data_IF_416096579277
#
_entry.id   IF_416096579277
#
_cell.length_a   1.000
_cell.length_b   1.000
_cell.length_c   1.000
_cell.angle_alpha   90.00
_cell.angle_beta   90.00
_cell.angle_gamma   90.00
#
_symmetry.space_group_name_H-M   'P 1'
#
loop_
_entity.id
_entity.type
_entity.pdbx_description
1 polymer ?
#
# COMPACT_ATOMS: atom_id res chain seq x y z
N UNK A 1 -1.77 19.87 13.96
CA UNK A 1 -0.20 19.45 14.42
C UNK A 1 -0.08 18.02 14.75
N UNK A 2 0.05 16.87 13.88
CA UNK A 2 0.05 15.38 14.30
C UNK A 2 1.24 15.37 14.31
N UNK A 3 1.33 14.19 15.87
CA UNK A 3 2.52 14.16 16.68
C UNK A 3 2.84 12.78 15.88
N UNK A 4 4.15 12.67 16.30
CA UNK A 4 4.85 11.66 16.14
C UNK A 4 4.20 10.01 16.50
N UNK A 5 3.29 10.55 17.71
CA UNK A 5 2.45 9.29 18.35
C UNK A 5 1.36 8.97 17.21
N UNK A 6 0.46 10.23 17.04
CA UNK A 6 -0.20 9.84 15.92
C UNK A 6 -0.07 8.88 14.49
N UNK A 7 1.36 9.11 13.75
CA UNK A 7 1.79 8.26 12.68
C UNK A 7 2.13 6.75 13.26
N UNK A 8 2.88 6.88 14.34
CA UNK A 8 2.36 5.05 14.74
C UNK A 8 1.67 4.64 15.03
N UNK A 9 -0.16 4.97 15.06
CA UNK A 9 -1.31 4.90 15.45
C UNK A 9 -1.95 4.39 14.22
N UNK A 10 -1.15 5.50 12.82
CA UNK A 10 -1.71 4.89 11.75
C UNK A 10 -1.02 3.97 10.99
N UNK A 11 0.58 3.83 11.16
CA UNK A 11 1.21 2.78 10.85
C UNK A 11 0.31 1.30 11.75
N UNK A 12 0.31 1.41 12.80
CA UNK A 12 0.02 0.21 13.71
C UNK A 12 -1.86 -0.62 12.92
N UNK A 13 -2.34 0.74 12.91
CA UNK A 13 -4.02 0.15 12.42
C UNK A 13 -4.10 -0.49 10.43
N UNK A 14 -2.99 0.33 9.71
CA UNK A 14 -2.16 -0.39 8.81
C UNK A 14 -1.97 -1.64 8.81
N UNK A 15 -1.19 -2.38 9.68
CA UNK A 15 -0.63 -2.98 9.99
C UNK A 15 -1.57 -4.41 10.08
N UNK A 16 -2.73 -3.53 10.99
CA UNK A 16 -3.95 -4.41 11.63
C UNK A 16 -5.03 -4.79 10.88
N UNK A 17 -5.54 -4.16 9.47
CA UNK A 17 -5.92 -4.40 8.84
C UNK A 17 -5.63 -5.39 7.71
N UNK A 18 -7.05 -6.59 8.38
CA UNK A 18 -6.64 -8.14 7.69
C UNK A 18 -6.54 -8.21 6.16
N UNK A 19 -7.04 -6.98 5.40
CA UNK A 19 -7.33 -6.90 3.95
C UNK A 19 -6.13 -6.64 3.75
N UNK A 20 -5.14 -5.11 4.52
CA UNK A 20 -4.09 -5.08 3.90
C UNK A 20 -2.94 -5.98 4.15
N UNK A 21 -3.06 -6.52 5.76
CA UNK A 21 -2.17 -7.74 5.66
C UNK A 21 -2.14 -9.35 4.17
N UNK A 22 -3.50 -9.57 4.10
CA UNK A 22 -3.56 -10.31 3.75
C UNK A 22 -3.22 -10.54 1.91
N UNK A 23 -3.26 -8.51 1.34
CA UNK A 23 -3.15 -8.23 0.18
C UNK A 23 -1.65 -7.95 0.05
N UNK A 24 -1.02 -7.58 1.00
CA UNK A 24 0.00 -6.86 0.95
C UNK A 24 1.09 -8.23 0.82
N UNK A 25 0.93 -9.29 1.44
CA UNK A 25 1.72 -10.13 2.19
C UNK A 25 1.80 -10.99 0.89
N UNK A 26 0.31 -11.51 0.35
CA UNK A 26 0.38 -12.68 -0.40
C UNK A 26 -0.01 -12.16 -1.65
N UNK A 27 -0.69 -11.51 -2.11
CA UNK A 27 -1.44 -11.02 -3.54
C UNK A 27 -0.55 -9.78 -3.99
N UNK A 28 1.06 -10.10 -3.86
CA UNK A 28 1.66 -9.05 -4.54
C UNK A 28 1.38 -8.90 -6.01
N UNK A 29 1.31 -9.90 -6.92
CA UNK A 29 1.44 -9.98 -7.95
C UNK A 29 0.16 -9.33 -8.67
N UNK A 30 -1.24 -9.24 -7.96
CA UNK A 30 -2.54 -8.68 -8.21
C UNK A 30 -2.63 -7.48 -7.61
N UNK A 31 -2.56 -7.23 -6.49
CA UNK A 31 -2.48 -6.23 -5.75
C UNK A 31 -1.38 -4.89 -5.96
N UNK A 32 -1.60 -3.55 -6.73
CA UNK A 32 -0.70 -2.63 -6.63
C UNK A 32 -0.42 -2.16 -5.45
N UNK A 33 0.93 -1.66 -5.44
CA UNK A 33 0.98 -0.68 -3.57
C UNK A 33 0.39 0.17 -3.71
N UNK A 34 -0.11 0.63 -4.88
CA UNK A 34 -0.68 2.21 -4.41
C UNK A 34 -2.53 2.13 -3.89
N UNK A 35 -2.93 0.73 -4.61
CA UNK A 35 -4.00 0.19 -3.96
C UNK A 35 -4.13 -0.06 -1.96
N UNK A 36 -3.06 0.18 -1.59
CA UNK A 36 -2.71 -0.83 -0.20
C UNK A 36 -2.57 1.40 0.61
N UNK A 37 -1.60 1.92 -0.33
CA UNK A 37 -1.05 3.33 0.54
C UNK A 37 -1.86 4.07 -0.20
N UNK A 38 -2.44 4.41 -1.51
CA UNK A 38 -3.68 5.86 -1.74
C UNK A 38 -5.01 5.09 -1.11
N UNK A 39 -5.47 3.76 -1.36
CA UNK A 39 -6.89 3.56 -1.22
C UNK A 39 -7.20 3.25 0.35
N UNK A 40 -6.08 2.08 0.99
CA UNK A 40 -6.55 1.45 2.10
C UNK A 40 -6.22 2.46 3.39
N UNK A 41 -4.71 3.25 3.21
CA UNK A 41 -4.48 3.99 3.89
C UNK A 41 -4.93 5.52 4.31
N UNK A 42 -5.20 6.06 3.15
CA UNK A 42 -6.41 7.25 3.06
C UNK A 42 -7.56 7.02 3.70
N UNK A 43 -8.38 5.72 3.48
CA UNK A 43 -9.02 5.35 4.13
C UNK A 43 -9.44 5.07 5.70
N UNK A 44 -7.84 5.01 5.72
CA UNK A 44 -7.71 4.56 7.45
C UNK A 44 -7.21 5.86 8.11
N UNK A 45 -7.05 6.88 7.23
CA UNK A 45 -6.42 8.29 7.77
C UNK A 45 -7.70 9.08 7.92
N UNK A 46 -8.68 9.12 7.02
CA UNK A 46 -9.97 9.80 7.11
C UNK A 46 -10.88 9.31 8.41
N UNK A 47 -10.91 7.99 8.63
CA UNK A 47 -11.87 7.12 9.14
C UNK A 47 -10.97 7.65 10.80
N UNK A 48 -9.54 7.97 11.36
CA UNK A 48 -9.36 8.67 12.25
C UNK A 48 -9.00 9.94 12.45
N UNK A 49 -8.94 10.10 11.32
CA UNK A 49 -9.21 12.07 11.48
C UNK A 49 -9.79 12.87 10.60
N UNK A 50 -11.06 12.18 10.83
CA UNK A 50 -12.69 13.61 10.11
C UNK A 50 -12.25 14.54 10.38
N UNK A 51 -11.85 15.21 11.19
CA UNK A 51 -11.48 16.66 11.36
C UNK A 51 -10.50 17.42 10.43
N UNK A 52 -9.47 16.62 9.89
CA UNK A 52 -8.57 16.97 8.94
C UNK A 52 -8.88 17.46 7.68
N UNK A 53 -8.46 18.50 7.18
CA UNK A 53 -8.89 18.89 5.52
C UNK A 53 -7.84 17.50 4.74
N UNK A 54 -8.13 17.63 3.49
CA UNK A 54 -7.54 16.66 2.55
C UNK A 54 -6.21 16.67 2.50
N UNK A 55 -5.38 18.14 2.47
CA UNK A 55 -4.13 18.34 2.68
C UNK A 55 -3.37 17.73 3.67
N UNK A 56 -4.39 17.85 4.82
CA UNK A 56 -3.21 17.57 6.05
C UNK A 56 -3.66 16.20 6.41
N UNK A 57 -4.50 15.42 6.15
CA UNK A 57 -4.84 13.94 5.18
C UNK A 57 -3.97 13.45 4.19
N UNK A 58 -3.30 13.86 2.92
CA UNK A 58 -2.49 13.53 2.30
C UNK A 58 -0.89 13.82 3.12
N UNK A 59 -0.91 14.83 3.88
CA UNK A 59 0.22 15.14 4.32
C UNK A 59 0.86 13.74 5.24
N UNK A 60 -0.24 13.43 6.33
CA UNK A 60 -0.18 12.67 6.99
C UNK A 60 0.15 11.39 6.52
N UNK A 61 -0.52 10.45 5.20
CA UNK A 61 0.11 9.48 4.43
C UNK A 61 0.98 9.47 4.34
N UNK A 62 1.52 10.74 3.33
CA UNK A 62 3.34 10.74 3.27
C UNK A 62 3.87 10.42 3.78
N UNK A 63 3.90 11.04 5.26
CA UNK A 63 4.62 10.75 6.33
C UNK A 63 4.52 9.30 7.31
N UNK A 64 3.30 8.42 7.06
CA UNK A 64 3.40 7.35 7.33
C UNK A 64 4.07 6.22 6.52
N UNK A 65 4.03 6.79 4.94
CA UNK A 65 4.49 5.99 4.01
C UNK A 65 6.14 6.07 4.13
N UNK A 66 5.93 7.14 4.50
CA UNK A 66 7.83 7.41 4.67
C UNK A 66 8.48 6.69 5.62
N UNK A 67 7.52 6.93 7.17
CA UNK A 67 8.05 6.13 8.21
C UNK A 67 8.10 4.80 8.15
N UNK A 68 6.48 4.22 7.16
CA UNK A 68 7.19 2.71 7.10
C UNK A 68 8.22 2.22 6.11
N UNK A 69 8.72 2.92 4.93
CA UNK A 69 9.83 2.78 4.48
C UNK A 69 10.86 2.31 4.76
N UNK A 70 11.14 3.68 5.83
CA UNK A 70 12.58 3.49 6.90
C UNK A 70 12.77 2.39 7.62
N UNK A 71 11.36 2.11 8.16
CA UNK A 71 11.44 1.08 9.10
C UNK A 71 11.55 -0.35 8.45
N UNK A 72 10.81 -0.93 6.84
CA UNK A 72 11.15 -2.13 6.61
C UNK A 72 12.56 -2.18 5.73
N UNK A 73 13.39 -0.89 5.47
CA UNK A 73 14.64 -0.65 5.04
C UNK A 73 15.74 -1.34 6.25
N UNK A 74 15.42 -0.83 7.77
CA UNK A 74 16.38 -1.40 8.36
C UNK A 74 15.88 -2.49 8.58
N UNK A 75 14.54 -2.99 8.79
CA UNK A 75 14.70 -4.42 8.97
C UNK A 75 15.04 -5.57 8.22
N UNK A 76 15.13 -4.79 6.62
CA UNK A 76 15.97 -5.77 5.72
C UNK A 76 17.22 -5.93 6.15
N UNK A 77 17.93 -4.65 6.15
CA UNK A 77 19.17 -4.34 6.47
C UNK A 77 20.06 -5.68 7.54
N UNK A 78 18.97 -5.29 8.53
CA UNK A 78 19.55 -6.37 10.00
C UNK A 78 18.93 -7.64 9.10
N UNK A 79 17.78 -8.11 8.80
CA UNK A 79 17.64 -9.41 8.30
C UNK A 79 18.91 -10.09 7.28
N UNK A 80 19.66 -9.11 6.27
CA UNK A 80 20.55 -9.31 5.69
C UNK A 80 21.73 -9.86 6.49
N UNK A 81 21.89 -8.91 7.33
CA UNK A 81 23.25 -8.66 7.96
C UNK A 81 23.26 -9.87 9.06
N UNK A 82 22.50 -10.96 9.24
CA UNK A 82 22.03 -11.98 9.86
C UNK A 82 22.62 -13.43 9.01
N UNK A 83 22.12 -12.70 7.95
CA UNK A 83 22.17 -14.00 6.67
C UNK A 83 24.12 -13.89 5.90
N UNK A 84 24.41 -12.85 6.57
CA UNK A 84 25.68 -13.14 5.40
C UNK A 84 27.17 -13.37 7.17
N UNK A 85 26.91 -13.27 8.58
CA UNK A 85 28.28 -13.28 8.90
C UNK A 85 27.30 -14.00 10.43
N UNK A 86 26.53 -14.90 11.06
CA UNK A 86 26.75 -15.57 12.43
C UNK A 86 27.44 -16.46 12.81
N UNK A 87 28.89 -16.09 12.52
CA UNK A 87 29.93 -16.90 13.14
C UNK A 87 31.22 -16.29 13.56
N UNK A 88 31.17 -16.35 14.62
CA UNK A 88 32.28 -16.40 15.82
C UNK A 88 33.37 -15.22 15.71
N UNK A 89 33.70 -14.30 16.22
CA UNK A 89 34.92 -13.82 16.44
C UNK A 89 35.26 -12.30 16.39
N UNK A 90 35.33 -11.92 18.18
CA UNK A 90 35.90 -10.95 18.50
C UNK A 90 35.36 -9.37 18.67
N UNK A 91 35.21 -8.80 19.55
CA UNK A 91 34.59 -7.37 19.54
C UNK A 91 35.37 -6.55 19.46
N UNK A 92 35.27 -5.86 18.22
CA UNK A 92 35.48 -4.28 18.02
C UNK A 92 34.33 -3.24 17.76
N UNK A 93 33.64 -2.18 17.84
CA UNK A 93 32.65 -1.43 17.48
C UNK A 93 33.37 -1.02 16.18
N UNK A 94 32.61 -2.20 15.28
CA UNK A 94 32.70 -1.70 13.62
C UNK A 94 30.78 -1.91 13.11
N UNK A 95 29.87 -2.07 14.21
CA UNK A 95 28.88 -2.94 13.89
C UNK A 95 27.68 -1.65 13.65
N UNK A 96 28.24 -0.62 14.06
CA UNK A 96 27.53 0.52 14.30
C UNK A 96 27.25 1.20 13.44
N UNK A 97 28.72 1.79 12.77
CA UNK A 97 28.89 2.65 11.26
C UNK A 97 28.15 2.17 10.25
N UNK A 98 28.77 0.43 9.89
CA UNK A 98 27.76 -0.20 8.84
C UNK A 98 26.07 -0.26 8.96
N UNK A 99 25.44 -0.21 9.82
CA UNK A 99 24.24 0.07 10.37
C UNK A 99 23.70 1.38 9.76
N UNK A 100 24.70 2.50 10.17
CA UNK A 100 24.32 3.86 10.29
C UNK A 100 24.87 4.19 9.06
N UNK A 101 25.87 3.87 8.31
CA UNK A 101 26.00 3.92 6.72
C UNK A 101 25.28 3.29 5.52
N UNK A 102 25.01 2.03 5.66
CA UNK A 102 23.65 1.47 4.88
C UNK A 102 22.38 2.19 5.53
N UNK A 103 22.02 2.89 6.41
CA UNK A 103 20.78 3.30 6.47
C UNK A 103 21.14 5.08 5.75
N UNK A 104 22.24 4.94 6.26
CA UNK A 104 22.25 6.79 5.03
C UNK A 104 22.68 6.00 4.03
N UNK A 105 23.57 5.16 3.20
CA UNK A 105 23.52 5.52 1.84
C UNK A 105 22.59 5.00 0.75
N UNK A 106 21.27 3.89 1.72
CA UNK A 106 19.69 4.48 1.35
C UNK A 106 18.73 5.14 1.62
N UNK A 107 19.22 5.69 2.69
CA UNK A 107 18.17 6.87 3.13
C UNK A 107 18.78 8.15 2.25
N UNK A 108 18.85 7.97 1.04
CA UNK A 108 18.69 9.33 -0.11
C UNK A 108 17.01 9.67 -0.12
N UNK A 109 16.64 9.90 1.23
CA UNK A 109 14.75 10.12 1.63
C UNK A 109 14.38 11.22 1.00
N UNK A 110 15.88 12.30 0.32
CA UNK A 110 15.64 14.11 0.05
C UNK A 110 14.70 13.85 -1.77
N UNK A 111 14.91 13.21 -2.04
CA UNK A 111 14.82 12.76 -3.12
C UNK A 111 13.80 11.64 -4.19
N UNK A 112 12.67 10.95 -3.09
CA UNK A 112 12.24 10.42 -3.54
C UNK A 112 10.56 10.75 -4.22
N UNK A 113 10.50 11.10 -4.94
CA UNK A 113 9.43 11.26 -5.90
C UNK A 113 7.78 10.99 -5.32
N UNK A 114 7.06 11.40 -5.51
CA UNK A 114 6.08 11.43 -4.78
C UNK A 114 5.10 10.17 -5.57
N UNK A 115 5.20 10.33 -6.52
CA UNK A 115 5.00 8.61 -7.48
C UNK A 115 6.05 7.57 -7.08
N UNK A 116 6.86 7.90 -6.54
CA UNK A 116 7.89 6.55 -6.48
C UNK A 116 7.50 5.80 -4.82
N UNK A 117 7.28 6.81 -4.07
CA UNK A 117 6.57 6.49 -2.49
C UNK A 117 5.47 5.49 -2.47
N UNK A 118 4.61 5.75 -3.82
CA UNK A 118 3.28 5.26 -3.45
C UNK A 118 3.41 3.49 -4.17
N UNK A 119 4.75 3.56 -4.74
CA UNK A 119 5.05 2.06 -5.99
C UNK A 119 5.73 1.07 -4.87
N UNK A 120 6.08 1.83 -3.34
CA UNK A 120 7.13 0.86 -2.10
C UNK A 120 5.20 -0.03 -1.52
N UNK A 121 5.89 -1.23 -1.85
CA UNK A 121 5.50 -2.37 -1.23
C UNK A 121 5.28 -2.31 0.68
N UNK A 122 3.99 -1.79 1.00
CA UNK A 122 4.32 -1.37 2.92
C UNK A 122 4.57 -3.29 3.28
N UNK A 123 5.08 -4.01 3.01
CA UNK A 123 4.89 -5.70 3.24
C UNK A 123 6.19 -6.00 2.89
N UNK A 124 7.36 -5.75 1.90
CA UNK A 124 8.06 -6.46 1.03
C UNK A 124 9.09 -7.87 2.74
N UNK A 125 9.43 -6.84 3.13
CA UNK A 125 10.06 -6.82 4.62
C UNK A 125 9.65 -7.87 5.45
N UNK A 126 8.31 -7.91 5.48
CA UNK A 126 7.87 -8.90 6.49
C UNK A 126 7.32 -10.27 5.67
N UNK A 127 7.72 -10.33 3.91
CA UNK A 127 7.26 -11.38 3.07
C UNK A 127 8.64 -11.55 3.59
N UNK A 128 9.85 -10.74 3.10
CA UNK A 128 10.88 -11.86 2.76
C UNK A 128 11.07 -12.74 4.00
N UNK A 129 10.74 -12.07 5.56
CA UNK A 129 11.37 -12.99 6.40
C UNK A 129 10.43 -14.06 6.41
N UNK A 130 8.92 -14.35 6.16
CA UNK A 130 8.24 -15.16 5.88
C UNK A 130 9.15 -16.35 5.22
N UNK A 131 9.17 -16.37 3.91
CA UNK A 131 9.68 -16.57 2.95
C UNK A 131 10.81 -17.44 3.24
N UNK A 132 11.57 -17.07 4.81
CA UNK A 132 13.08 -17.89 5.39
C UNK A 132 12.04 -18.85 6.29
N UNK A 133 11.34 -18.36 6.47
CA UNK A 133 10.41 -19.80 7.82
C UNK A 133 9.81 -20.17 7.12
N UNK A 134 9.09 -20.29 6.02
CA UNK A 134 8.01 -21.44 5.51
C UNK A 134 8.27 -22.05 4.23
N UNK A 135 8.33 -23.20 3.91
CA UNK A 135 8.76 -24.16 2.59
C UNK A 135 7.72 -23.20 1.25
N UNK A 136 8.41 -22.92 -0.17
CA UNK A 136 8.22 -22.40 -0.82
C UNK A 136 6.72 -23.10 -1.44
N UNK A 137 6.60 -24.40 -1.43
CA UNK A 137 5.10 -24.91 -1.42
C UNK A 137 3.82 -24.31 -0.99
N UNK A 138 3.99 -24.29 0.61
CA UNK A 138 2.94 -23.67 1.00
C UNK A 138 2.94 -22.81 1.46
N UNK A 139 3.91 -21.66 0.53
CA UNK A 139 3.77 -19.85 0.55
C UNK A 139 3.16 -19.65 -0.65
N UNK A 140 2.98 -20.56 -1.60
CA UNK A 140 2.56 -20.79 -3.31
C UNK A 140 1.21 -20.59 -3.08
N UNK A 141 1.08 -21.91 -2.32
CA UNK A 141 -0.26 -22.19 -1.45
C UNK A 141 -1.56 -21.55 -1.44
N UNK A 142 -0.74 -20.73 -0.40
CA UNK A 142 -1.53 -19.66 0.82
C UNK A 142 -1.89 -18.10 -0.69
N UNK A 143 -0.80 -17.99 -1.22
CA UNK A 143 -0.50 -17.22 -2.15
C UNK A 143 -2.05 -17.76 -3.55
N UNK A 144 -2.59 -18.33 -4.27
CA UNK A 144 -2.92 -19.67 -4.88
C UNK A 144 -4.33 -18.88 -4.20
N UNK A 145 -4.68 -19.92 -3.21
CA UNK A 145 -5.77 -19.70 -1.85
C UNK A 145 -5.86 -17.93 -2.30
N UNK A 146 -5.34 -17.05 -1.80
CA UNK A 146 -5.45 -15.63 -1.50
C UNK A 146 -6.48 -14.66 -3.53
N UNK A 147 -5.36 -15.30 -4.06
CA UNK A 147 -5.42 -14.86 -5.60
C UNK A 147 -6.63 -15.34 -6.06
N UNK A 148 -7.30 -16.66 -5.72
CA UNK A 148 -8.37 -17.21 -6.14
C UNK A 148 -9.31 -16.50 -5.66
N UNK A 149 -9.25 -15.86 -4.89
CA UNK A 149 -10.82 -14.78 -4.01
C UNK A 149 -10.16 -13.51 -5.26
N UNK A 150 -10.89 -13.66 -6.34
CA UNK A 150 -11.12 -12.28 -7.10
C UNK A 150 -12.45 -12.00 -6.50
N UNK A 151 -11.41 -10.49 -5.72
CA UNK A 151 -13.08 -9.58 -5.58
C UNK A 151 -12.80 -8.59 -6.31
N UNK A 152 -14.01 -8.53 -6.37
CA UNK A 152 -14.58 -7.60 -7.20
C UNK A 152 -14.34 -6.09 -6.51
N UNK A 153 -14.08 -5.00 -7.65
CA UNK A 153 -13.67 -3.53 -6.66
C UNK A 153 -15.20 -3.26 -5.93
N UNK A 154 -15.06 -3.17 -4.35
CA UNK A 154 -15.99 -3.18 -3.39
C UNK A 154 -16.32 -1.43 -3.96
N UNK A 155 -17.55 -1.00 -3.82
CA UNK A 155 -18.11 0.10 -4.56
C UNK A 155 -17.63 1.37 -3.83
N UNK A 156 -17.23 1.50 -1.99
CA UNK A 156 -16.43 2.44 -1.78
C UNK A 156 -14.77 2.99 -2.44
N UNK A 157 -14.23 1.37 -2.39
CA UNK A 157 -13.10 1.75 -3.67
C UNK A 157 -13.02 1.80 -4.51
N UNK A 158 -14.36 1.86 -5.47
CA UNK A 158 -14.49 2.14 -6.99
C UNK A 158 -14.75 3.98 -6.72
N UNK A 159 -15.57 4.13 -5.60
CA UNK A 159 -15.86 5.69 -5.48
C UNK A 159 -14.18 6.30 -5.54
N UNK A 160 -13.32 5.51 -4.32
CA UNK A 160 -11.96 6.35 -4.52
C UNK A 160 -11.10 5.90 -5.78
N UNK A 161 -10.83 5.32 -6.18
CA UNK A 161 -10.02 5.31 -7.71
C UNK A 161 -11.47 6.23 -8.97
N UNK A 162 -12.45 6.65 -8.65
CA UNK A 162 -12.90 7.41 -9.63
C UNK A 162 -13.00 9.15 -8.99
N UNK A 163 -12.19 9.23 -8.12
CA UNK A 163 -12.03 10.38 -7.66
C UNK A 163 -10.44 10.67 -8.05
N UNK A 164 -10.07 9.72 -7.94
CA UNK A 164 -8.40 9.46 -8.57
C UNK A 164 -8.56 9.78 -9.63
N UNK A 165 -9.04 8.92 -10.64
CA UNK A 165 -9.27 9.13 -12.25
C UNK A 165 -9.99 10.58 -12.32
N UNK A 166 -10.81 11.17 -11.72
CA UNK A 166 -10.83 12.86 -12.28
C UNK A 166 -9.59 13.74 -11.96
N UNK A 167 -8.88 12.90 -11.16
CA UNK A 167 -7.76 14.24 -10.21
C UNK A 167 -6.62 14.00 -11.52
N UNK A 168 -6.24 12.72 -12.28
CA UNK A 168 -5.78 12.57 -13.40
C UNK A 168 -5.91 12.68 -14.83
N UNK A 169 -7.72 12.71 -14.73
CA UNK A 169 -8.52 13.84 -15.86
C UNK A 169 -8.01 15.17 -15.98
N UNK A 170 -7.76 15.47 -14.75
CA UNK A 170 -7.14 17.39 -14.56
C UNK A 170 -5.62 17.42 -14.93
N UNK A 171 -5.60 16.69 -14.59
CA UNK A 171 -3.52 16.57 -14.43
C UNK A 171 -3.32 16.22 -16.01
N UNK A 172 -4.23 14.96 -16.69
CA UNK A 172 -3.35 14.65 -18.04
C UNK A 172 -4.11 15.13 -19.31
N UNK A 173 -5.16 16.13 -18.76
CA UNK A 173 -6.12 16.12 -19.75
C UNK A 173 -7.34 15.08 -20.31
N UNK A 174 -6.91 13.91 -19.79
CA UNK A 174 -7.57 12.65 -20.51
C UNK A 174 -7.96 11.55 -19.53
N UNK A 175 -9.02 11.12 -19.52
CA UNK A 175 -9.57 9.78 -18.92
C UNK A 175 -8.43 8.91 -18.60
N UNK A 176 -8.29 7.93 -17.19
CA UNK A 176 -7.30 6.81 -17.83
C UNK A 176 -7.88 6.00 -18.73
N UNK A 177 -6.85 5.16 -18.98
CA UNK A 177 -7.15 4.12 -20.33
C UNK A 177 -6.97 2.48 -19.63
N UNK A 178 -8.35 1.97 -19.73
CA UNK A 178 -8.27 0.57 -18.83
C UNK A 178 -7.18 -0.67 -19.93
N UNK A 179 -6.76 -0.32 -21.04
CA UNK A 179 -5.95 -0.79 -21.71
C UNK A 179 -4.17 -0.40 -21.77
N UNK A 180 -4.26 0.88 -20.68
CA UNK A 180 -2.40 1.33 -20.02
C UNK A 180 -2.07 -0.02 -19.82
N UNK A 181 -0.34 0.39 -20.31
CA UNK A 181 0.53 -0.14 -19.93
C UNK A 181 0.91 0.57 -18.53
N UNK A 182 0.38 1.17 -17.59
CA UNK A 182 0.50 1.27 -16.77
C UNK A 182 -0.55 0.71 -15.73
N UNK A 183 -0.36 0.10 -14.88
CA UNK A 183 -1.03 -0.66 -14.12
C UNK A 183 -1.98 0.16 -13.46
N UNK A 184 -2.05 0.79 -12.80
CA UNK A 184 -2.10 1.93 -11.91
C UNK A 184 -3.21 2.98 -13.00
N UNK A 185 -3.09 2.99 -13.87
CA UNK A 185 -3.67 4.05 -15.20
C UNK A 185 -4.96 3.06 -15.15
N UNK A 186 -4.99 1.59 -15.46
CA UNK A 186 -5.51 0.48 -16.12
C UNK A 186 -6.56 0.06 -14.99
N UNK A 187 -6.49 0.34 -13.45
CA UNK A 187 -6.65 0.43 -12.24
C UNK A 187 -7.91 1.37 -11.92
N UNK A 188 -7.46 2.89 -11.75
CA UNK A 188 -8.08 3.50 -12.20
C UNK A 188 -9.25 3.95 -12.84
N UNK A 189 -9.25 3.23 -14.22
CA UNK A 189 -10.16 2.74 -15.04
C UNK A 189 -10.88 1.70 -14.92
N UNK A 190 -10.55 1.06 -14.43
CA UNK A 190 -11.55 -0.42 -14.19
C UNK A 190 -12.63 0.12 -12.57
N UNK A 191 -12.18 0.68 -11.71
CA UNK A 191 -12.61 1.88 -10.72
C UNK A 191 -13.80 2.38 -11.21
N UNK A 192 -13.92 3.46 -12.23
CA UNK A 192 -14.78 4.02 -13.25
C UNK A 192 -15.63 3.20 -13.45
N UNK A 193 -15.49 2.18 -14.28
CA UNK A 193 -16.57 1.34 -14.57
C UNK A 193 -16.81 0.52 -13.64
N UNK A 194 -16.35 -0.14 -12.75
CA UNK A 194 -16.89 -0.26 -11.35
C UNK A 194 -17.85 0.29 -10.84
N UNK A 195 -17.49 1.70 -10.50
CA UNK A 195 -18.28 2.66 -10.04
C UNK A 195 -19.98 2.92 -11.21
N UNK A 196 -19.66 2.93 -12.35
CA UNK A 196 -21.03 2.93 -13.27
C UNK A 196 -21.65 1.95 -12.94
N UNK A 197 -21.23 0.96 -13.10
CA UNK A 197 -21.87 -0.48 -13.02
C UNK A 197 -22.74 -0.30 -11.63
N UNK A 198 -22.43 0.11 -10.61
CA UNK A 198 -23.19 0.13 -9.00
C UNK A 198 -23.78 0.95 -9.02
N UNK A 199 -23.92 2.53 -9.92
CA UNK A 199 -24.51 3.12 -10.27
C UNK A 199 -25.81 2.71 -10.82
N UNK A 200 -25.67 2.13 -12.31
CA UNK A 200 -26.55 1.44 -12.97
C UNK A 200 -27.49 0.98 -11.88
N UNK A 201 -27.20 -0.37 -11.62
CA UNK A 201 -27.96 -1.18 -10.62
C UNK A 201 -28.87 -0.66 -9.44
N UNK A 202 -27.86 0.42 -8.76
CA UNK A 202 -28.78 1.40 -8.35
C UNK A 202 -30.23 1.81 -8.78
N UNK A 203 -29.49 2.32 -10.01
CA UNK A 203 -30.94 3.48 -10.69
C UNK A 203 -31.78 2.42 -10.99
N UNK A 204 -31.84 0.87 -11.31
CA UNK A 204 -32.33 -0.11 -11.81
C UNK A 204 -33.37 -0.24 -10.76
N UNK A 205 -33.11 -1.00 -9.65
CA UNK A 205 -33.53 -0.83 -8.26
C UNK A 205 -34.70 -0.27 -7.50
N UNK A 206 -34.20 1.21 -8.17
CA UNK A 206 -34.98 2.23 -7.70
C UNK A 206 -36.01 2.59 -8.68
N UNK A 207 -35.89 2.03 -9.84
CA UNK A 207 -36.79 1.98 -11.03
C UNK A 207 -38.10 1.06 -11.21
N UNK A 208 -37.47 -0.36 -10.13
CA UNK A 208 -38.52 -1.62 -9.75
C UNK A 208 -39.42 -0.91 -8.59
N UNK A 209 -38.86 -0.40 -7.76
CA UNK A 209 -39.59 -0.07 -6.49
C UNK A 209 -40.38 1.09 -6.77
N UNK A 210 -40.86 1.75 -8.04
CA UNK A 210 -42.08 2.85 -8.32
C UNK A 210 -43.19 1.92 -9.43
N UNK A 211 -42.85 1.19 -9.57
CA UNK A 211 -43.80 0.35 -10.96
C UNK A 211 -44.40 -1.09 -9.55
N UNK A 212 -44.16 -1.42 -8.56
CA UNK A 212 -44.78 -2.42 -7.96
C UNK A 212 -45.57 -1.83 -6.88
#
# INVERSE_FOLDING_TARGET
RICREDLNEVVTSFLQDKTVLERGLFDQENTLPEELTQLRMGKIIRERYPELDEADQEAVRQHAIAAMNITQQAKLALAQADALGGGAGDGTIQGNTALLDGVRKFVNVRDLDIDLIDRINPFEAAYAVLAKSMDEKSLRQVQASIAAKKLSIPEDEARELAKRALLFKNERGRLPDINSADAWEKRMAEGVAALARYRAQAKAARGDAIHG
#
